data_IF_212133371603
#
_entry.id   IF_212133371603
#
_cell.length_a   1.000
_cell.length_b   1.000
_cell.length_c   1.000
_cell.angle_alpha   90.00
_cell.angle_beta   90.00
_cell.angle_gamma   90.00
#
_symmetry.space_group_name_H-M   'P 1'
#
loop_
_entity.id
_entity.type
_entity.pdbx_description
1 polymer ?
#
# COMPACT_ATOMS: atom_id res chain seq x y z
N UNK A 1 38.08 -18.72 26.39
CA UNK A 1 36.84 -19.38 27.04
C UNK A 1 35.52 -18.90 26.95
N UNK A 2 34.49 -19.95 26.04
CA UNK A 2 33.41 -19.25 26.06
C UNK A 2 32.45 -19.57 27.31
N UNK A 3 31.72 -19.05 27.38
CA UNK A 3 30.47 -18.82 28.10
C UNK A 3 29.40 -18.41 27.36
N UNK A 4 28.39 -19.63 26.81
CA UNK A 4 27.29 -19.26 25.87
C UNK A 4 26.36 -18.82 26.72
N UNK A 5 24.95 -17.70 26.61
CA UNK A 5 24.05 -17.58 26.87
C UNK A 5 22.99 -17.77 25.44
N UNK A 6 22.39 -19.06 25.65
CA UNK A 6 20.94 -19.01 24.68
C UNK A 6 19.85 -18.63 24.88
N UNK A 7 18.94 -17.69 25.11
CA UNK A 7 17.98 -17.53 24.37
C UNK A 7 17.30 -17.25 23.19
N UNK A 8 16.27 -18.49 22.63
CA UNK A 8 15.92 -18.45 21.58
C UNK A 8 15.31 -17.41 21.55
N UNK A 9 14.95 -16.43 20.45
CA UNK A 9 13.95 -15.41 19.78
C UNK A 9 13.70 -15.94 18.02
N UNK A 10 13.19 -16.44 17.77
CA UNK A 10 12.54 -16.72 16.23
C UNK A 10 12.16 -15.32 15.68
N UNK A 11 13.28 -14.58 15.53
CA UNK A 11 13.13 -13.71 14.39
C UNK A 11 12.66 -13.68 13.36
N UNK A 12 11.09 -14.06 13.32
CA UNK A 12 10.56 -13.33 12.24
C UNK A 12 10.82 -11.82 11.74
N UNK A 13 11.80 -11.52 11.29
CA UNK A 13 11.89 -10.42 10.13
C UNK A 13 11.80 -10.49 9.49
N UNK A 14 10.22 -10.12 9.21
CA UNK A 14 9.22 -9.39 8.67
C UNK A 14 10.24 -7.79 8.16
N UNK A 15 10.95 -8.19 6.86
CA UNK A 15 11.51 -7.30 6.46
C UNK A 15 10.35 -6.52 5.93
N UNK A 16 10.07 -4.78 6.21
CA UNK A 16 9.13 -4.42 5.76
C UNK A 16 9.84 -4.04 4.76
N UNK A 17 8.68 -4.02 3.32
CA UNK A 17 9.06 -3.52 2.14
C UNK A 17 8.93 -2.56 1.82
N UNK A 18 9.72 -1.56 1.30
CA UNK A 18 9.59 -0.11 1.26
C UNK A 18 10.28 0.05 -0.04
N UNK A 19 9.50 0.78 -0.97
CA UNK A 19 9.39 0.97 -2.27
C UNK A 19 11.11 1.67 -2.67
N UNK A 20 11.96 1.87 -3.38
CA UNK A 20 12.69 2.50 -3.68
C UNK A 20 12.40 3.73 -4.95
N UNK A 21 11.39 4.90 -4.45
CA UNK A 21 10.34 5.42 -5.41
C UNK A 21 11.14 7.18 -5.47
N UNK A 22 11.00 7.78 -6.04
CA UNK A 22 11.76 9.23 -5.87
C UNK A 22 10.59 9.89 -5.21
N UNK A 23 11.07 10.96 -4.60
CA UNK A 23 10.40 11.16 -3.56
C UNK A 23 8.97 11.97 -3.90
N UNK A 24 9.29 12.57 -4.66
CA UNK A 24 8.03 13.65 -5.71
C UNK A 24 7.16 12.66 -6.10
N UNK A 25 7.08 11.18 -6.01
CA UNK A 25 6.12 10.15 -6.74
C UNK A 25 5.88 9.29 -5.45
N UNK A 26 6.85 9.59 -4.13
CA UNK A 26 5.54 9.42 -2.90
C UNK A 26 5.14 9.64 -2.61
N UNK A 27 3.51 8.39 -2.42
CA UNK A 27 2.47 8.98 -1.60
C UNK A 27 2.38 9.92 0.04
N UNK A 28 2.09 10.98 -0.06
CA UNK A 28 1.96 11.28 1.47
C UNK A 28 0.47 11.66 2.26
N UNK A 29 0.34 11.86 3.37
CA UNK A 29 -0.68 12.14 3.87
C UNK A 29 -1.88 13.33 3.86
N UNK A 30 -2.96 12.90 3.53
CA UNK A 30 -3.98 14.30 3.11
C UNK A 30 -3.33 14.76 1.68
N UNK A 31 -2.79 14.14 1.08
CA UNK A 31 -2.54 14.11 -0.53
C UNK A 31 -3.92 14.33 -1.22
N UNK A 32 -4.57 15.45 -1.61
CA UNK A 32 -5.45 16.33 -2.67
C UNK A 32 -5.27 15.99 -4.29
N UNK A 33 -6.13 15.06 -5.06
CA UNK A 33 -6.39 15.37 -6.35
C UNK A 33 -7.95 15.66 -6.76
N UNK A 34 -7.94 16.03 -7.60
CA UNK A 34 -9.53 16.34 -8.56
C UNK A 34 -9.89 15.28 -8.73
N UNK A 35 -9.95 13.77 -9.33
CA UNK A 35 -10.62 13.10 -9.47
C UNK A 35 -9.69 12.03 -9.01
N UNK A 36 -11.14 10.65 -9.08
CA UNK A 36 -10.54 9.41 -8.40
C UNK A 36 -9.31 8.56 -9.55
N UNK A 37 -9.66 9.44 -11.05
CA UNK A 37 -8.88 8.77 -11.89
C UNK A 37 -7.42 9.04 -11.94
N UNK A 38 -7.21 10.81 -11.26
CA UNK A 38 -5.78 11.41 -11.09
C UNK A 38 -5.28 10.29 -9.51
N UNK A 39 -5.92 10.09 -8.78
CA UNK A 39 -5.67 9.46 -7.37
C UNK A 39 -5.27 8.11 -8.26
N UNK A 40 -5.90 7.01 -9.15
CA UNK A 40 -5.54 5.75 -9.53
C UNK A 40 -4.20 5.73 -10.07
N UNK A 41 -4.02 6.57 -10.96
CA UNK A 41 -2.99 6.88 -12.04
C UNK A 41 -1.87 6.92 -11.16
N UNK A 42 -1.76 7.74 -9.94
CA UNK A 42 -1.02 7.89 -9.23
C UNK A 42 -0.24 7.14 -8.72
N UNK A 43 -1.28 6.45 -7.90
CA UNK A 43 -1.40 5.18 -6.96
C UNK A 43 -0.29 4.32 -8.02
N UNK A 44 -0.69 4.03 -9.25
CA UNK A 44 -0.52 2.50 -9.98
C UNK A 44 1.02 2.98 -10.95
N UNK A 45 1.36 4.58 -10.80
CA UNK A 45 2.64 4.73 -10.92
C UNK A 45 3.50 4.96 -10.17
N UNK A 46 3.29 5.05 -8.76
CA UNK A 46 4.04 4.59 -7.07
C UNK A 46 4.34 3.01 -7.35
N UNK A 47 3.58 2.83 -7.22
CA UNK A 47 2.93 0.96 -7.54
C UNK A 47 4.35 0.82 -8.51
N UNK A 48 4.26 0.77 -9.77
CA UNK A 48 4.95 0.34 -10.74
C UNK A 48 6.82 0.73 -10.94
N UNK A 49 6.77 1.72 -10.30
CA UNK A 49 8.44 2.23 -10.37
C UNK A 49 8.70 1.29 -8.87
N UNK A 50 7.90 1.72 -7.97
CA UNK A 50 8.12 0.15 -6.86
C UNK A 50 8.19 -0.78 -7.17
N UNK A 51 7.97 -1.78 -8.41
CA UNK A 51 7.82 -3.31 -8.56
C UNK A 51 6.64 -3.89 -7.97
N UNK A 52 5.58 -3.22 -7.96
CA UNK A 52 4.45 -4.07 -7.80
C UNK A 52 3.22 -3.22 -8.56
N UNK A 53 1.81 -3.72 -8.44
CA UNK A 53 0.98 -3.24 -8.94
C UNK A 53 -0.29 -2.89 -7.81
N UNK A 54 -1.27 -2.14 -8.44
CA UNK A 54 -1.94 -2.05 -7.09
C UNK A 54 -3.71 -2.92 -7.55
N UNK A 55 -4.39 -3.15 -6.40
CA UNK A 55 -5.58 -3.20 -7.17
C UNK A 55 -6.92 -2.73 -6.08
N UNK A 56 -7.96 -2.60 -6.36
CA UNK A 56 -9.24 -1.79 -5.81
C UNK A 56 -9.63 -2.69 -4.87
N UNK A 57 -9.68 -2.81 -3.40
CA UNK A 57 -9.63 -3.64 -2.60
C UNK A 57 -11.06 -3.71 -1.65
N UNK A 58 -11.94 -2.46 -1.94
CA UNK A 58 -12.99 -1.46 -1.59
C UNK A 58 -13.87 -0.38 -2.26
N UNK A 59 -14.77 -0.58 -2.36
CA UNK A 59 -15.53 0.90 -2.88
C UNK A 59 -17.12 0.76 -1.05
N UNK A 60 -16.94 2.09 -1.23
CA UNK A 60 -17.91 2.57 -0.45
C UNK A 60 -18.83 4.02 -1.02
N UNK A 61 -20.35 3.43 -1.35
CA UNK A 61 -20.96 4.64 -2.07
C UNK A 61 -21.94 5.32 -1.44
N UNK A 62 -22.53 6.28 -1.47
CA UNK A 62 -23.65 6.68 -0.74
C UNK A 62 -24.85 6.09 -1.71
N UNK A 63 -25.88 5.43 -1.09
CA UNK A 63 -26.92 4.64 -1.18
C UNK A 63 -27.65 5.65 -2.20
N UNK A 64 -27.86 6.97 -1.28
CA UNK A 64 -28.79 8.27 -2.18
C UNK A 64 -28.54 9.24 -2.81
N UNK A 65 -27.16 9.31 -2.86
CA UNK A 65 -26.83 10.15 -4.06
C UNK A 65 -26.12 9.17 -5.41
N UNK A 66 -25.68 8.08 -5.17
CA UNK A 66 -24.79 7.34 -6.17
C UNK A 66 -23.32 7.59 -5.67
N UNK A 67 -22.74 8.90 -4.92
CA UNK A 67 -21.33 8.92 -4.87
C UNK A 67 -20.20 8.53 -4.35
N UNK A 68 -19.17 8.46 -4.44
CA UNK A 68 -18.19 7.10 -4.20
C UNK A 68 -17.71 8.46 -2.95
N UNK A 69 -17.78 7.59 -1.56
CA UNK A 69 -17.57 8.18 -0.38
C UNK A 69 -15.81 7.66 0.03
N UNK A 70 -15.61 6.27 -0.57
CA UNK A 70 -14.80 5.76 -0.25
C UNK A 70 -13.72 5.15 -1.04
N UNK A 71 -12.90 4.74 -1.50
CA UNK A 71 -11.98 3.83 -2.27
C UNK A 71 -10.60 3.42 -1.80
N UNK A 72 -10.62 2.12 -2.03
CA UNK A 72 -9.39 1.52 -1.82
C UNK A 72 -8.46 1.27 -1.87
N UNK A 73 -6.84 1.44 -2.33
CA UNK A 73 -6.60 0.45 -3.02
C UNK A 73 -5.09 -0.41 -2.29
N UNK A 74 -5.20 -1.44 -2.65
CA UNK A 74 -3.73 -2.46 -1.89
C UNK A 74 -2.57 -2.56 -2.62
N UNK A 75 -1.78 -3.26 -2.57
CA UNK A 75 -0.97 -3.92 -3.21
C UNK A 75 -1.21 -5.44 -4.09
N UNK A 76 -1.23 -5.47 -4.58
CA UNK A 76 -1.59 -6.82 -5.70
C UNK A 76 -1.06 -8.23 -5.01
N UNK A 77 -0.58 -8.27 -4.02
CA UNK A 77 0.22 -9.24 -3.87
C UNK A 77 0.12 -9.29 -2.06
N UNK A 78 -1.02 -8.35 -1.48
CA UNK A 78 -1.81 -7.98 -0.45
C UNK A 78 -2.96 -8.72 -0.16
N UNK A 79 -3.00 -9.18 1.06
CA UNK A 79 -4.47 -10.54 1.06
C UNK A 79 -4.57 -11.81 -0.11
N UNK A 80 -5.87 -11.97 0.54
CA UNK A 80 -6.50 -13.33 -1.30
C UNK A 80 -7.01 -12.31 -1.83
N UNK A 81 -6.05 -13.21 -2.97
CA UNK A 81 -7.10 -12.79 -3.92
C UNK A 81 -8.71 -12.92 -4.43
N UNK A 82 -9.41 -12.14 -4.43
CA UNK A 82 -11.20 -12.32 -4.32
C UNK A 82 -11.59 -12.83 -5.25
#
# INVERSE_FOLDING_TARGET
>A
MNAQNVVGQSNCEDSLYVPEVALDRKPHKRQEFDTLDDAYEFYNKYAKEGGFSIRINSSKICKESNDIIRKEYVCFKEGQAR
#
